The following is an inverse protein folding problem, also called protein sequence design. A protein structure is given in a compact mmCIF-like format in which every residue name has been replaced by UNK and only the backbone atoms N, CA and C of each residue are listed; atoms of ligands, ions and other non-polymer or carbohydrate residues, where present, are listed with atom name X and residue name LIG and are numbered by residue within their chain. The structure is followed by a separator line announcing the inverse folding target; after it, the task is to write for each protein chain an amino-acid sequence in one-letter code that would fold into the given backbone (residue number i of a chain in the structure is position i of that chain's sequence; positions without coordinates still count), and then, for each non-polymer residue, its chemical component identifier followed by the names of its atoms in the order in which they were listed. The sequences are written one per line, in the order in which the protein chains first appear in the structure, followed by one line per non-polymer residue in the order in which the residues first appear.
data_IF_294777321321
#
_entry.id   IF_294777321321
#
_cell.length_a   1.000
_cell.length_b   1.000
_cell.length_c   1.000
_cell.angle_alpha   90.00
_cell.angle_beta   90.00
_cell.angle_gamma   90.00
#
_symmetry.space_group_name_H-M   'P 1'
#
loop_
_entity.id
_entity.type
_entity.pdbx_description
1 polymer ?
#
# COMPACT_ATOMS: atom_id res chain seq x y z
N UNK A 1 -27.02 -14.02 5.12
CA UNK A 1 -26.34 -12.71 5.01
C UNK A 1 -24.71 -12.63 4.59
N UNK A 2 -25.10 -12.05 4.23
CA UNK A 2 -22.82 -11.61 3.62
C UNK A 2 -23.11 -10.15 3.34
N UNK A 3 -21.58 -10.52 4.35
CA UNK A 3 -20.90 -8.87 3.97
C UNK A 3 -19.26 -9.41 4.03
N UNK A 4 -18.89 -8.49 3.65
CA UNK A 4 -17.30 -8.29 3.43
C UNK A 4 -16.62 -7.88 4.78
N UNK A 5 -14.95 -8.19 4.85
CA UNK A 5 -14.42 -7.69 6.02
C UNK A 5 -12.72 -7.34 4.76
N UNK A 6 -12.32 -6.24 5.09
CA UNK A 6 -11.16 -5.57 4.57
C UNK A 6 -10.27 -5.47 5.41
N UNK A 7 -9.03 -6.28 6.05
CA UNK A 7 -7.65 -6.14 6.62
C UNK A 7 -6.69 -6.21 6.08
N UNK A 8 -5.84 -4.67 7.07
CA UNK A 8 -4.62 -4.25 6.07
C UNK A 8 -3.93 -4.02 7.19
N UNK A 9 -2.38 -4.36 6.99
CA UNK A 9 -1.36 -3.91 7.96
C UNK A 9 0.09 -4.21 7.47
N UNK A 10 0.96 -3.31 7.54
CA UNK A 10 2.64 -3.58 7.69
C UNK A 10 3.20 -5.04 7.79
N UNK A 11 2.11 -5.11 9.02
CA UNK A 11 2.95 -6.12 10.13
C UNK A 11 1.32 -7.31 9.63
N UNK A 12 2.42 -8.28 8.98
CA UNK A 12 1.37 -9.67 9.01
C UNK A 12 1.20 -10.11 10.06
N UNK A 13 1.96 -10.10 11.49
CA UNK A 13 1.52 -10.45 12.62
C UNK A 13 0.36 -9.86 13.22
N UNK A 14 0.24 -8.56 13.39
CA UNK A 14 -0.74 -8.06 13.78
C UNK A 14 -2.08 -8.06 12.97
N UNK A 15 -1.98 -8.11 11.42
CA UNK A 15 -3.26 -8.16 10.79
C UNK A 15 -3.36 -9.86 11.43
N UNK A 16 -2.47 -11.08 11.29
CA UNK A 16 -2.98 -12.12 11.74
C UNK A 16 -3.61 -12.33 12.89
N UNK A 17 -3.10 -11.33 14.02
CA UNK A 17 -3.81 -11.37 15.46
C UNK A 17 -5.01 -10.47 15.51
N UNK A 18 -5.58 -9.46 14.58
CA UNK A 18 -6.92 -8.94 14.32
C UNK A 18 -7.57 -9.82 13.85
N UNK A 19 -7.44 -10.51 12.83
CA UNK A 19 -8.51 -11.95 12.21
C UNK A 19 -8.70 -12.84 13.13
N UNK A 20 -7.39 -13.26 14.24
CA UNK A 20 -8.10 -14.75 14.94
C UNK A 20 -8.93 -13.63 16.44
N UNK A 21 -8.95 -12.25 16.64
CA UNK A 21 -9.79 -11.44 17.48
C UNK A 21 -11.08 -11.61 16.88
N UNK A 22 -11.42 -11.36 15.24
CA UNK A 22 -12.66 -11.17 14.84
C UNK A 22 -13.14 -12.80 14.91
N UNK A 23 -12.40 -13.93 14.63
CA UNK A 23 -12.54 -14.98 14.44
C UNK A 23 -13.32 -15.52 16.10
N UNK A 24 -12.59 -14.94 17.01
CA UNK A 24 -13.53 -15.47 18.53
C UNK A 24 -14.32 -14.59 18.94
N UNK A 25 -14.63 -12.92 18.38
CA UNK A 25 -15.58 -12.70 18.51
C UNK A 25 -17.31 -13.29 17.83
N UNK A 26 -16.26 -13.79 16.78
CA UNK A 26 -17.60 -14.41 16.07
C UNK A 26 -17.81 -15.66 16.67
N UNK A 27 -17.57 -16.49 17.22
CA UNK A 27 -17.82 -17.46 17.78
C UNK A 27 -18.64 -17.41 19.32
N UNK A 28 -18.23 -16.05 20.18
CA UNK A 28 -19.14 -15.87 21.46
C UNK A 28 -20.70 -15.39 20.89
N UNK A 29 -20.64 -15.00 19.33
CA UNK A 29 -22.00 -14.67 18.82
C UNK A 29 -22.82 -15.53 18.21
N UNK A 30 -22.03 -16.51 18.03
CA UNK A 30 -23.03 -18.05 17.60
C UNK A 30 -24.03 -18.63 18.57
N UNK A 31 -22.79 -18.47 19.64
CA UNK A 31 -23.30 -19.11 21.43
C UNK A 31 -24.53 -18.15 21.64
N UNK A 32 -24.43 -16.95 21.65
CA UNK A 32 -25.15 -16.08 22.26
C UNK A 32 -26.81 -15.80 21.65
N UNK A 33 -26.37 -15.71 20.15
CA UNK A 33 -27.84 -15.23 19.41
C UNK A 33 -27.95 -16.69 19.09
N UNK A 34 -27.25 -17.96 18.59
CA UNK A 34 -27.94 -19.17 18.17
C UNK A 34 -27.69 -19.46 16.54
N UNK A 35 -26.94 -18.57 15.62
CA UNK A 35 -26.46 -18.54 14.79
C UNK A 35 -25.08 -18.83 14.39
N UNK A 36 -25.08 -19.58 12.93
CA UNK A 36 -23.89 -19.96 12.23
C UNK A 36 -22.79 -18.72 11.65
N UNK A 37 -21.86 -18.64 11.77
CA UNK A 37 -20.97 -17.70 11.09
C UNK A 37 -19.69 -18.71 10.59
N UNK A 38 -19.79 -18.08 9.22
CA UNK A 38 -18.89 -18.82 8.11
C UNK A 38 -18.03 -18.30 7.68
N UNK A 39 -16.72 -18.04 7.50
CA UNK A 39 -15.64 -16.83 7.07
C UNK A 39 -14.93 -17.97 5.60
N UNK A 40 -14.43 -17.15 4.37
CA UNK A 40 -14.21 -17.47 3.45
C UNK A 40 -12.87 -16.28 3.53
N UNK A 41 -11.81 -16.76 2.69
CA UNK A 41 -11.08 -16.29 2.02
C UNK A 41 -11.04 -16.02 1.29
N UNK A 42 -11.64 -14.49 0.26
CA UNK A 42 -11.25 -14.36 -0.79
C UNK A 42 -10.07 -14.02 -1.71
N UNK A 43 -9.38 -13.16 -0.95
CA UNK A 43 -7.97 -12.27 -1.04
C UNK A 43 -6.86 -12.67 0.01
N UNK A 44 -5.93 -13.18 0.08
CA UNK A 44 -5.02 -13.08 1.04
C UNK A 44 -3.70 -12.82 0.26
N UNK A 45 -3.27 -11.52 0.80
CA UNK A 45 -1.81 -11.28 -0.10
C UNK A 45 -0.82 -10.71 0.95
N UNK A 46 0.64 -11.07 1.06
CA UNK A 46 1.20 -10.98 2.07
C UNK A 46 1.62 -9.35 1.72
N UNK A 47 2.12 -8.91 2.98
CA UNK A 47 2.66 -7.55 2.75
C UNK A 47 4.09 -7.62 2.41
N UNK A 48 4.23 -6.25 0.91
CA UNK A 48 5.63 -6.19 0.47
C UNK A 48 6.34 -5.05 1.07
N UNK A 49 8.09 -5.10 1.25
CA UNK A 49 8.73 -3.95 1.59
C UNK A 49 9.27 -3.42 -0.19
N UNK A 50 8.77 -2.15 0.10
CA UNK A 50 10.18 -1.36 -1.37
C UNK A 50 11.45 -1.81 -0.67
N UNK A 51 12.27 -1.49 -1.70
CA UNK A 51 14.08 -2.38 -1.98
C UNK A 51 14.43 -0.51 -1.34
N UNK A 52 15.33 -0.95 -0.17
CA UNK A 52 15.58 0.53 0.68
C UNK A 52 16.50 0.82 -0.31
N UNK A 53 17.86 0.60 -1.13
CA UNK A 53 18.27 1.19 -2.30
C UNK A 53 17.70 2.11 -3.34
N UNK A 54 16.45 1.25 -3.65
CA UNK A 54 15.77 2.18 -4.78
C UNK A 54 15.22 3.08 -4.14
N UNK A 55 14.49 3.35 -2.89
CA UNK A 55 14.05 4.20 -2.11
C UNK A 55 14.82 5.27 -1.56
N UNK A 56 15.92 4.85 -1.47
CA UNK A 56 16.79 5.99 -1.38
C UNK A 56 16.81 6.77 -2.62
N UNK A 57 17.53 6.26 -3.72
CA UNK A 57 17.49 6.78 -5.09
C UNK A 57 16.02 7.80 -5.07
N UNK A 58 15.09 7.16 -4.95
CA UNK A 58 13.66 8.36 -5.05
C UNK A 58 14.08 9.47 -4.41
N UNK A 59 14.24 9.30 -2.97
CA UNK A 59 14.52 10.36 -1.88
C UNK A 59 15.30 11.10 -2.55
N UNK A 60 17.10 10.93 -2.88
CA UNK A 60 17.53 11.78 -3.05
C UNK A 60 17.41 12.77 -4.85
N UNK A 61 16.45 12.06 -5.39
CA UNK A 61 16.15 12.27 -6.78
C UNK A 61 14.95 13.24 -6.56
N UNK A 62 13.94 13.47 -5.41
CA UNK A 62 13.18 14.10 -5.29
C UNK A 62 13.52 15.32 -4.70
N UNK A 63 14.75 15.32 -3.71
CA UNK A 63 15.69 16.60 -2.96
C UNK A 63 16.42 17.12 -4.16
N UNK A 64 17.27 16.73 -5.41
CA UNK A 64 17.30 17.68 -6.60
C UNK A 64 16.67 18.27 -6.84
N UNK A 65 14.94 17.63 -7.33
CA UNK A 65 14.33 18.90 -7.31
C UNK A 65 13.63 19.83 -6.28
N UNK A 66 14.16 19.73 -5.31
CA UNK A 66 13.69 20.55 -4.12
C UNK A 66 12.57 20.26 -3.67
N UNK A 67 11.99 19.50 -3.83
CA UNK A 67 10.95 18.49 -3.39
C UNK A 67 10.79 17.95 -1.80
N UNK A 68 9.45 18.30 -1.08
CA UNK A 68 9.64 17.94 0.47
C UNK A 68 9.29 16.27 0.21
N UNK A 69 9.89 15.28 1.04
CA UNK A 69 9.33 14.03 0.28
C UNK A 69 9.43 13.27 1.80
N UNK A 70 8.75 12.07 2.32
CA UNK A 70 8.66 11.58 3.33
C UNK A 70 8.76 9.72 3.05
N UNK A 71 8.81 9.06 3.80
CA UNK A 71 8.87 7.63 3.93
C UNK A 71 7.55 7.55 4.36
N UNK A 72 6.99 6.77 3.31
CA UNK A 72 5.39 6.05 4.27
C UNK A 72 4.82 4.91 3.54
N UNK A 73 4.43 3.70 4.62
CA UNK A 73 3.44 3.08 3.65
C UNK A 73 2.39 3.05 2.56
N UNK A 74 2.39 2.27 1.45
CA UNK A 74 0.79 2.35 1.40
C UNK A 74 0.15 1.76 1.99
N UNK A 75 -1.22 2.56 2.05
CA UNK A 75 -2.59 1.70 2.30
C UNK A 75 -3.05 1.03 1.60
N UNK A 76 -3.17 1.14 0.03
CA UNK A 76 -3.79 0.37 -0.99
C UNK A 76 -3.23 -0.58 -1.36
N UNK A 77 -3.74 -1.40 -2.24
CA UNK A 77 -3.23 -2.71 -3.52
C UNK A 77 -2.46 -2.02 -4.38
N UNK A 78 -1.11 -2.23 -4.67
CA UNK A 78 -0.60 -2.60 -6.23
C UNK A 78 0.23 -3.44 -6.85
N UNK A 79 0.00 -2.96 -8.37
CA UNK A 79 0.62 -4.30 -9.08
C UNK A 79 2.28 -4.19 -8.78
N UNK A 80 2.76 -3.29 -7.60
CA UNK A 80 4.11 -3.72 -7.45
C UNK A 80 3.87 -4.55 -6.28
N UNK A 81 3.19 -4.71 -5.72
CA UNK A 81 2.90 -5.65 -4.12
C UNK A 81 3.02 -7.50 -4.94
N UNK A 82 3.07 -7.72 -6.17
CA UNK A 82 2.88 -8.92 -6.78
C UNK A 82 4.48 -8.81 -7.92
N UNK A 83 5.07 -7.40 -7.67
CA UNK A 83 6.33 -7.99 -8.46
C UNK A 83 7.48 -7.74 -7.12
N UNK A 84 7.17 -7.68 -6.19
CA UNK A 84 7.92 -7.47 -4.73
C UNK A 84 9.16 -8.56 -4.42
N UNK A 85 8.19 -9.87 -4.61
CA UNK A 85 9.11 -10.94 -4.60
C UNK A 85 9.68 -11.37 -5.53
N UNK A 86 9.79 -11.28 -6.84
CA UNK A 86 10.64 -11.38 -7.97
C UNK A 86 11.70 -10.38 -8.37
N UNK A 87 11.39 -9.13 -7.90
CA UNK A 87 12.60 -7.96 -8.19
C UNK A 87 12.57 -6.84 -7.28
N UNK A 88 13.46 -6.12 -6.84
CA UNK A 88 13.53 -4.78 -6.45
C UNK A 88 11.99 -3.85 -6.95
N UNK A 89 11.89 -3.87 -5.87
CA UNK A 89 10.44 -2.47 -6.39
C UNK A 89 10.55 -1.39 -5.64
N UNK A 90 10.24 -0.05 -5.53
CA UNK A 90 10.02 1.00 -5.41
C UNK A 90 8.42 2.00 -5.95
N UNK A 91 8.12 2.89 -5.17
CA UNK A 91 6.99 3.16 -5.37
C UNK A 91 7.25 4.96 -4.69
N UNK A 92 6.49 5.96 -5.88
CA UNK A 92 6.50 7.21 -5.84
C UNK A 92 5.00 7.58 -5.52
N UNK A 93 5.10 8.23 -4.65
CA UNK A 93 3.49 8.94 -4.64
C UNK A 93 3.65 10.50 -4.55
N UNK A 94 2.56 10.98 -5.18
CA UNK A 94 1.87 12.40 -5.44
C UNK A 94 0.87 13.16 -4.54
N UNK A 95 0.48 14.01 -4.02
CA UNK A 95 -0.46 14.39 -3.25
C UNK A 95 -1.77 14.36 -4.05
N UNK A 96 -2.73 13.50 -3.92
CA UNK A 96 -4.63 14.17 -4.02
C UNK A 96 -5.01 15.05 -3.21
N UNK A 97 -5.42 16.08 -4.10
CA UNK A 97 -6.50 17.18 -2.72
C UNK A 97 -7.10 16.13 -1.99
N UNK A 98 -7.49 16.37 -0.81
CA UNK A 98 -8.05 16.00 0.71
C UNK A 98 -7.35 14.42 0.97
N UNK A 99 -6.64 13.60 -0.06
CA UNK A 99 -6.24 12.43 0.25
C UNK A 99 -7.50 11.51 -0.52
N UNK A 100 -8.53 12.32 -1.48
CA UNK A 100 -9.52 11.14 -1.76
C UNK A 100 -8.88 10.38 -3.08
N UNK A 101 -9.30 9.16 -2.90
CA UNK A 101 -9.26 8.15 -4.12
C UNK A 101 -10.78 7.15 -4.10
N UNK A 102 -10.59 6.86 -5.32
CA UNK A 102 -12.21 6.07 -5.66
C UNK A 102 -13.69 7.15 -5.56
N UNK A 103 -13.30 8.30 -5.82
CA UNK A 103 -14.17 9.52 -6.10
C UNK A 103 -14.10 10.19 -7.13
N UNK A 104 -15.41 10.59 -7.68
CA UNK A 104 -15.57 11.53 -8.95
C UNK A 104 -14.62 12.42 -8.62
N UNK A 105 -14.47 13.08 -7.86
CA UNK A 105 -13.75 14.42 -7.15
C UNK A 105 -12.47 13.71 -7.11
N UNK A 106 -11.96 12.71 -6.81
CA UNK A 106 -10.41 12.77 -6.83
C UNK A 106 -9.62 13.52 -7.78
N UNK A 107 -8.45 14.59 -7.40
CA UNK A 107 -7.56 15.15 -8.30
C UNK A 107 -6.51 15.75 -7.52
N UNK A 108 -5.27 15.45 -8.60
CA UNK A 108 -3.99 15.57 -8.42
C UNK A 108 -3.77 16.55 -9.50
N UNK A 109 -3.56 17.69 -8.69
CA UNK A 109 -2.78 19.09 -9.47
C UNK A 109 -1.50 18.62 -10.85
N UNK A 110 -1.78 19.38 -11.40
CA UNK A 110 -0.59 18.72 -12.90
C UNK A 110 0.39 18.74 -12.74
N UNK A 111 1.00 19.88 -11.51
CA UNK A 111 2.17 20.60 -11.17
C UNK A 111 3.14 18.78 -10.57
N UNK A 112 1.62 18.68 -9.20
CA UNK A 112 2.36 17.51 -8.39
C UNK A 112 2.37 15.93 -9.46
N UNK A 113 1.38 16.08 -10.56
CA UNK A 113 1.73 14.64 -11.42
C UNK A 113 3.03 14.57 -12.14
N UNK A 114 3.52 15.89 -12.56
CA UNK A 114 4.38 16.07 -13.33
C UNK A 114 5.61 16.46 -12.56
N UNK A 115 5.73 16.61 -10.83
CA UNK A 115 7.23 16.78 -10.32
C UNK A 115 7.03 14.88 -9.89
N UNK A 116 6.07 14.13 -9.63
CA UNK A 116 6.00 12.84 -9.54
C UNK A 116 6.76 11.74 -11.15
N UNK A 117 6.08 12.30 -12.09
CA UNK A 117 7.02 12.05 -13.74
C UNK A 117 8.33 12.12 -13.14
N UNK A 118 8.75 13.42 -13.20
CA UNK A 118 10.22 13.71 -13.17
C UNK A 118 11.13 13.12 -12.75
N UNK A 119 10.53 13.36 -10.99
CA UNK A 119 11.38 11.80 -9.77
C UNK A 119 11.17 10.58 -10.56
N UNK A 120 10.61 9.99 -11.48
CA UNK A 120 10.21 8.88 -11.76
C UNK A 120 11.79 8.36 -13.10
N UNK A 121 11.09 9.82 -13.82
CA UNK A 121 12.26 9.49 -15.11
C UNK A 121 13.66 9.62 -14.45
N UNK A 122 13.99 10.24 -13.37
CA UNK A 122 15.54 10.35 -13.31
C UNK A 122 15.85 9.69 -12.30
N UNK A 123 15.10 8.73 -11.70
CA UNK A 123 15.26 7.66 -10.93
C UNK A 123 15.44 6.70 -11.88
N UNK A 124 14.23 6.37 -12.87
CA UNK A 124 15.11 5.47 -13.78
C UNK A 124 16.33 5.41 -14.46
N UNK A 125 16.75 6.63 -14.88
CA UNK A 125 18.15 6.79 -15.20
C UNK A 125 19.17 6.66 -14.54
N UNK A 126 19.02 6.66 -12.93
CA UNK A 126 20.01 6.70 -12.05
C UNK A 126 20.03 5.00 -11.80
N UNK A 127 19.38 4.01 -11.51
CA UNK A 127 18.96 2.73 -11.32
C UNK A 127 19.52 2.55 -12.34
N UNK A 128 19.23 2.09 -13.59
CA UNK A 128 19.86 1.93 -14.65
C UNK A 128 21.24 1.74 -14.95
N UNK A 129 22.06 3.36 -13.96
CA UNK A 129 23.38 2.69 -14.04
C UNK A 129 23.82 2.13 -12.51
N UNK A 130 23.12 1.75 -12.26
CA UNK A 130 23.49 0.91 -10.65
C UNK A 130 23.16 -0.79 -11.08
N UNK A 131 23.04 -1.09 -12.28
CA UNK A 131 22.88 -2.18 -12.61
C UNK A 131 24.58 -2.41 -13.85
#
# INVERSE_FOLDING_TARGET
MDFTIDLRDVSMADRDQAEAEIKAAARLLEEKMGVTIEFSDRVRTPSVLCNDALMNVIEETAGEFSLPSLRMPSGACHDAMHFGPLCPIGMIFVPSVNGYSHRADEYTPLEDCANGANVLLNTLVKADALV
#
